data_IF_760547244229
#
_entry.id   IF_760547244229
#
_cell.length_a   1.000
_cell.length_b   1.000
_cell.length_c   1.000
_cell.angle_alpha   90.00
_cell.angle_beta   90.00
_cell.angle_gamma   90.00
#
_symmetry.space_group_name_H-M   'P 1'
#
loop_
_entity.id
_entity.type
_entity.pdbx_description
1 polymer ?
#
# COMPACT_ATOMS: atom_id res chain seq x y z
N UNK A 1 5.21 11.68 -19.54
CA UNK A 1 4.55 11.56 -18.50
C UNK A 1 3.97 10.28 -19.02
N UNK A 2 4.21 9.08 -18.83
CA UNK A 2 3.70 8.06 -18.84
C UNK A 2 2.17 8.16 -17.84
N UNK A 3 1.40 7.99 -18.30
CA UNK A 3 0.06 7.36 -17.13
C UNK A 3 0.38 6.13 -16.25
N UNK A 4 0.77 6.38 -14.88
CA UNK A 4 0.53 5.65 -13.99
C UNK A 4 -0.04 4.55 -14.48
N UNK A 5 0.04 3.61 -14.31
CA UNK A 5 -0.60 2.33 -15.09
C UNK A 5 -1.65 1.75 -14.40
N UNK A 6 -2.93 1.50 -14.48
CA UNK A 6 -4.00 0.79 -13.96
C UNK A 6 -3.38 -0.63 -13.09
N UNK A 7 -1.88 -1.22 -14.09
CA UNK A 7 -1.20 -2.92 -13.92
C UNK A 7 -0.35 -2.42 -12.55
N UNK A 8 -0.13 -1.47 -12.72
CA UNK A 8 0.99 -0.72 -10.78
C UNK A 8 -0.43 -0.99 -10.30
N UNK A 9 -1.40 0.01 -9.76
CA UNK A 9 -2.06 0.19 -9.25
C UNK A 9 -2.67 -1.43 -8.30
N UNK A 10 -3.16 -2.34 -9.77
CA UNK A 10 -3.85 -3.79 -9.38
C UNK A 10 -2.25 -4.33 -8.94
N UNK A 11 -1.11 -4.33 -9.20
CA UNK A 11 -0.17 -5.04 -8.38
C UNK A 11 -0.15 -4.89 -6.49
N UNK A 12 -0.04 -3.52 -6.46
CA UNK A 12 -0.45 -3.10 -5.44
C UNK A 12 -1.35 -3.35 -4.05
N UNK A 13 -2.98 -3.62 -5.18
CA UNK A 13 -3.65 -3.86 -4.38
C UNK A 13 -3.97 -5.60 -3.87
N UNK A 14 -3.75 -6.20 -4.74
CA UNK A 14 -3.25 -7.42 -4.74
C UNK A 14 -2.38 -8.04 -4.13
N UNK A 15 -1.11 -7.32 -3.76
CA UNK A 15 -0.14 -8.10 -2.54
C UNK A 15 -1.11 -7.15 -1.38
N UNK A 16 -1.23 -6.24 -1.45
CA UNK A 16 -2.01 -5.58 -0.32
C UNK A 16 -2.86 -6.74 0.77
N UNK A 17 -3.92 -7.30 -0.35
CA UNK A 17 -4.88 -7.96 -0.12
C UNK A 17 -4.45 -9.30 0.73
N UNK A 18 -3.27 -9.81 0.03
CA UNK A 18 -2.85 -10.95 0.72
C UNK A 18 -2.41 -10.69 1.56
N UNK A 19 -1.39 -9.80 1.98
CA UNK A 19 -0.84 -9.40 3.16
C UNK A 19 -1.94 -8.96 4.26
N UNK A 20 -2.57 -8.26 4.31
CA UNK A 20 -3.65 -7.91 5.41
C UNK A 20 -4.41 -9.50 5.66
N UNK A 21 -4.56 -9.95 4.82
CA UNK A 21 -5.20 -11.91 4.86
C UNK A 21 -4.85 -12.70 6.19
N UNK A 22 -3.11 -12.45 5.65
CA UNK A 22 -2.28 -12.90 6.25
C UNK A 22 -2.31 -12.47 8.13
N UNK A 23 -1.81 -11.38 7.56
CA UNK A 23 -2.07 -10.53 9.15
C UNK A 23 -3.21 -10.82 10.24
N UNK A 24 -4.52 -11.32 9.61
CA UNK A 24 -5.68 -11.69 10.24
C UNK A 24 -5.46 -12.76 11.12
N UNK A 25 -4.95 -13.80 10.38
CA UNK A 25 -4.80 -15.02 10.35
C UNK A 25 -3.70 -15.25 11.92
N UNK A 26 -3.14 -14.40 11.91
CA UNK A 26 -2.20 -14.21 12.75
C UNK A 26 -2.62 -13.62 14.42
N UNK A 27 -2.81 -14.52 15.27
CA UNK A 27 -3.05 -13.73 16.50
C UNK A 27 -2.05 -13.91 16.97
N UNK A 28 -1.82 -12.57 17.85
CA UNK A 28 -0.48 -12.38 18.38
C UNK A 28 1.06 -11.88 17.78
N UNK A 29 2.38 -12.07 17.95
CA UNK A 29 3.68 -11.46 16.92
C UNK A 29 3.64 -11.99 15.85
N UNK A 30 4.07 -10.68 15.02
CA UNK A 30 3.97 -11.04 13.40
C UNK A 30 5.31 -12.10 13.42
N UNK A 31 5.65 -13.17 12.03
CA UNK A 31 6.85 -13.66 11.99
C UNK A 31 7.70 -12.51 11.44
N UNK A 32 8.86 -12.60 11.64
CA UNK A 32 10.17 -11.35 10.83
C UNK A 32 9.95 -11.54 9.94
N UNK A 33 9.61 -12.36 8.61
CA UNK A 33 9.17 -11.92 7.42
C UNK A 33 7.79 -11.24 7.13
N UNK A 34 7.39 -11.19 7.63
CA UNK A 34 5.94 -10.48 7.81
C UNK A 34 6.28 -8.65 7.56
N UNK A 35 7.18 -8.47 8.68
CA UNK A 35 7.90 -7.44 8.43
C UNK A 35 8.20 -6.38 7.73
N UNK A 36 9.08 -7.78 7.12
CA UNK A 36 9.96 -7.24 5.79
C UNK A 36 8.87 -7.55 4.43
N UNK A 37 8.25 -7.94 4.68
CA UNK A 37 7.06 -8.01 3.19
C UNK A 37 6.09 -6.83 3.53
N UNK A 38 5.84 -6.64 4.27
CA UNK A 38 5.35 -4.52 4.87
C UNK A 38 5.52 -4.08 4.47
N UNK A 39 6.97 -3.68 4.55
CA UNK A 39 8.32 -2.91 4.35
C UNK A 39 8.39 -2.71 2.86
N UNK A 40 9.11 -4.17 2.33
CA UNK A 40 8.96 -4.18 0.95
C UNK A 40 7.68 -3.81 -0.18
N UNK A 41 6.47 -4.00 0.39
CA UNK A 41 5.12 -3.61 -0.28
C UNK A 41 4.99 -1.77 -0.21
N UNK A 42 5.20 -1.57 1.24
CA UNK A 42 5.45 0.42 1.05
C UNK A 42 6.72 0.66 -0.17
N UNK A 43 7.67 0.44 -0.15
CA UNK A 43 8.57 0.75 -1.27
C UNK A 43 7.95 0.69 -2.45
N UNK A 44 7.96 -0.27 -2.58
CA UNK A 44 7.25 -0.99 -3.89
C UNK A 44 6.47 -0.06 -4.11
N UNK A 45 4.95 0.41 -3.38
CA UNK A 45 3.99 1.61 -3.71
C UNK A 45 4.77 3.00 -3.70
N UNK A 46 5.32 3.37 -2.80
CA UNK A 46 6.57 4.69 -3.13
C UNK A 46 7.31 4.45 -5.40
N UNK A 47 7.68 3.67 -5.42
CA UNK A 47 8.13 3.59 -6.80
C UNK A 47 7.36 3.11 -7.94
N UNK A 48 5.94 2.63 -7.61
CA UNK A 48 5.12 1.84 -8.61
C UNK A 48 4.42 3.04 -9.07
N UNK A 49 3.79 4.01 -8.06
CA UNK A 49 2.96 4.73 -7.85
C UNK A 49 2.99 5.89 -8.41
N UNK A 50 4.49 6.65 -8.31
CA UNK A 50 5.07 7.68 -8.52
C UNK A 50 3.72 8.63 -7.40
N UNK A 51 4.21 8.60 -6.25
CA UNK A 51 3.11 9.00 -5.39
C UNK A 51 3.82 10.45 -4.97
N UNK A 52 2.48 11.57 -4.98
CA UNK A 52 2.88 12.70 -4.82
C UNK A 52 3.35 13.15 -3.35
N UNK A 53 3.04 14.07 -2.96
CA UNK A 53 3.93 14.31 -1.70
C UNK A 53 3.11 14.34 -0.75
N UNK A 54 2.05 14.16 -0.49
CA UNK A 54 0.96 14.10 0.81
C UNK A 54 1.10 12.46 0.72
N UNK A 55 0.85 11.83 -0.22
CA UNK A 55 0.62 10.47 -0.72
C UNK A 55 2.28 9.80 0.07
N UNK A 56 3.51 10.43 -0.34
CA UNK A 56 5.19 10.00 0.25
C UNK A 56 4.88 10.24 2.05
N UNK A 57 4.07 11.65 1.88
CA UNK A 57 3.49 11.75 3.95
C UNK A 57 3.26 10.35 4.24
N UNK A 58 2.08 9.75 3.58
CA UNK A 58 1.42 8.62 4.42
C UNK A 58 2.02 7.25 4.24
N UNK A 59 2.93 7.68 3.41
CA UNK A 59 4.03 6.16 2.88
C UNK A 59 5.23 6.16 4.06
N UNK A 60 5.88 7.56 4.46
CA UNK A 60 6.83 7.51 5.59
C UNK A 60 5.87 7.21 7.06
N UNK A 61 4.68 7.59 6.84
CA UNK A 61 4.09 7.21 8.40
C UNK A 61 3.81 5.57 8.32
N UNK A 62 3.46 4.86 7.20
CA UNK A 62 3.36 3.38 7.22
C UNK A 62 4.56 2.87 7.36
N UNK A 63 5.44 3.04 6.76
CA UNK A 63 7.25 3.03 7.00
C UNK A 63 7.25 2.81 8.59
N UNK A 64 7.07 4.12 8.94
CA UNK A 64 7.34 4.42 10.40
C UNK A 64 6.58 2.98 11.32
N UNK A 65 5.20 2.96 11.17
CA UNK A 65 4.49 1.83 11.90
C UNK A 65 5.01 0.31 11.61
N UNK A 66 5.20 0.28 10.09
CA UNK A 66 5.79 -1.30 9.94
C UNK A 66 7.81 -1.43 10.62
N UNK A 67 7.87 -0.98 11.14
CA UNK A 67 9.35 -0.85 11.56
C UNK A 67 9.03 -0.85 13.30
N UNK A 68 8.00 -0.22 13.45
CA UNK A 68 7.71 -0.36 15.13
C UNK A 68 6.88 -1.65 15.44
N UNK A 69 6.26 -2.49 14.75
CA UNK A 69 5.58 -3.61 15.10
C UNK A 69 4.02 -3.15 14.46
N UNK A 70 3.53 -2.22 14.17
CA UNK A 70 1.98 -1.87 13.70
C UNK A 70 2.16 -2.10 12.55
N UNK A 71 2.06 -3.48 12.12
CA UNK A 71 1.95 -3.77 10.71
C UNK A 71 0.69 -3.70 9.84
N UNK A 72 -0.73 -3.84 10.95
CA UNK A 72 -1.80 -3.69 10.43
C UNK A 72 -2.30 -2.39 9.92
N UNK A 73 -1.93 -1.31 11.17
CA UNK A 73 -1.98 -0.02 10.76
C UNK A 73 -1.00 0.12 9.48
N UNK A 74 0.43 0.36 9.55
CA UNK A 74 0.76 0.24 8.16
C UNK A 74 -0.02 0.06 6.92
N UNK A 75 -0.12 -1.48 7.02
CA UNK A 75 -1.14 -1.94 6.10
C UNK A 75 -2.38 -0.74 5.54
N UNK A 76 -3.46 -0.74 6.54
CA UNK A 76 -4.34 0.39 6.59
C UNK A 76 -3.77 1.66 5.81
N UNK A 77 -3.10 2.59 6.75
CA UNK A 77 -2.16 3.90 5.69
C UNK A 77 -2.25 3.50 4.39
N UNK A 78 -1.60 2.09 4.04
CA UNK A 78 -1.56 1.95 2.59
C UNK A 78 -2.49 1.98 1.48
N UNK A 79 -3.23 1.45 2.32
CA UNK A 79 -5.16 1.38 1.39
C UNK A 79 -5.58 2.50 1.51
N UNK A 80 -5.57 3.35 2.13
CA UNK A 80 -5.94 4.99 1.80
C UNK A 80 -5.54 5.67 0.45
N UNK A 81 -4.18 5.36 0.30
CA UNK A 81 -3.59 5.73 -0.89
C UNK A 81 -4.11 4.98 -2.11
N UNK A 82 -3.94 3.58 -1.93
CA UNK A 82 -4.95 2.21 -3.09
C UNK A 82 -6.14 3.01 -3.04
N UNK A 83 -6.86 3.26 -2.41
CA UNK A 83 -8.06 3.66 -3.07
C UNK A 83 -8.41 5.37 -3.24
N UNK A 84 -7.74 5.90 -3.14
CA UNK A 84 -7.80 6.98 -3.67
C UNK A 84 -7.45 7.18 -4.79
N UNK A 85 -6.27 6.35 -5.25
CA UNK A 85 -6.06 6.53 -6.90
C UNK A 85 -6.98 5.11 -7.14
N UNK A 86 -7.43 4.15 -6.98
CA UNK A 86 -8.50 3.58 -7.51
C UNK A 86 -9.94 4.28 -7.96
N UNK A 87 -10.03 5.40 -6.83
CA UNK A 87 -11.19 6.16 -6.90
C UNK A 87 -10.92 7.27 -8.44
N UNK A 88 -9.83 7.92 -8.58
CA UNK A 88 -9.18 8.69 -10.04
C UNK A 88 -9.54 8.05 -11.01
N UNK A 89 -8.67 6.89 -11.06
CA UNK A 89 -8.62 6.07 -12.18
C UNK A 89 -9.93 5.59 -12.47
N UNK A 90 -10.89 5.71 -11.84
CA UNK A 90 -12.27 5.31 -11.97
C UNK A 90 -13.37 6.49 -12.62
N UNK A 91 -12.66 7.45 -12.05
CA UNK A 91 -13.39 8.97 -12.99
C UNK A 91 -12.74 9.38 -13.71
N UNK A 92 -11.26 8.94 -13.77
CA UNK A 92 -10.59 9.24 -15.74
C UNK A 92 -11.54 8.61 -16.62
N UNK A 93 -11.61 7.41 -16.16
CA UNK A 93 -12.49 6.67 -17.50
C UNK A 93 -13.70 6.86 -17.34
N UNK A 94 -14.61 7.44 -16.80
CA UNK A 94 -16.11 7.57 -16.86
C UNK A 94 -16.78 8.70 -17.05
N UNK A 95 -15.49 9.80 -17.40
CA UNK A 95 -15.84 11.33 -17.11
C UNK A 95 -16.06 11.87 -18.68
N UNK A 96 -15.14 11.04 -19.69
CA UNK A 96 -15.14 10.80 -21.02
C UNK A 96 -16.26 10.87 -21.75
#
# INVERSE_FOLDING_TARGET
MEALSPQALQVVSERWSVLLNVLDRHPGRYPEQLYGDVIALIAQTERLLDADYFENEVLQIASRLAHEGSLKMALFRLHEIIEARRENLWRAAHVQ
#
